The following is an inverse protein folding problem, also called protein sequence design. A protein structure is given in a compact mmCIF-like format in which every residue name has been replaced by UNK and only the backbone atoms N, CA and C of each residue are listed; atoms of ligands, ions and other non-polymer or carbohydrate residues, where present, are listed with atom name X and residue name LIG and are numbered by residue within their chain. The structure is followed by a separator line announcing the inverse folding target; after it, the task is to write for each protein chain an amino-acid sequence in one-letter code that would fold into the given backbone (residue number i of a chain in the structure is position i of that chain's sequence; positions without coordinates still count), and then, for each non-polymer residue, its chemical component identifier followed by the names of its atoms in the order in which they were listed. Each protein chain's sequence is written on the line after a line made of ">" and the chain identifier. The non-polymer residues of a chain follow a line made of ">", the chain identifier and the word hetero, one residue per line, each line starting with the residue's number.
data_IF_259433117787
#
_entry.id   IF_259433117787
#
_cell.length_a   1.000
_cell.length_b   1.000
_cell.length_c   1.000
_cell.angle_alpha   90.00
_cell.angle_beta   90.00
_cell.angle_gamma   90.00
#
_symmetry.space_group_name_H-M   'P 1'
#
loop_
_entity.id
_entity.type
_entity.pdbx_description
1 polymer ?
#
# COMPACT_ATOMS: atom_id res chain seq x y z
N UNK A 1 12.31 -12.26 -5.20
CA UNK A 1 12.98 -11.13 -4.13
C UNK A 1 12.12 -9.83 -3.55
N UNK A 2 13.17 -9.92 -2.36
CA UNK A 2 11.95 -8.48 -1.66
C UNK A 2 12.64 -6.86 -1.43
N UNK A 3 12.06 -6.18 -1.55
CA UNK A 3 12.27 -4.46 -2.01
C UNK A 3 11.99 -3.25 -1.24
N UNK A 4 12.36 -3.65 -0.15
CA UNK A 4 12.05 -1.92 0.62
C UNK A 4 12.64 -1.08 -0.12
N UNK A 5 11.91 0.22 -0.17
CA UNK A 5 12.88 1.66 -0.82
C UNK A 5 12.32 2.79 0.58
N UNK A 6 13.38 2.99 1.76
CA UNK A 6 13.36 3.77 2.07
C UNK A 6 12.92 5.67 1.75
N UNK A 7 11.96 5.80 2.24
CA UNK A 7 11.23 7.29 1.43
C UNK A 7 10.60 6.98 0.21
N UNK A 8 9.86 5.90 -0.19
CA UNK A 8 9.52 5.44 -0.95
C UNK A 8 8.15 6.51 -1.76
N UNK A 9 8.12 6.77 -3.15
CA UNK A 9 6.86 8.16 -3.15
C UNK A 9 6.37 7.22 -4.13
N UNK A 10 5.03 7.68 -3.95
CA UNK A 10 3.76 7.24 -5.60
C UNK A 10 4.77 7.48 -7.38
N UNK A 11 5.58 8.66 -7.20
CA UNK A 11 6.21 9.15 -8.08
C UNK A 11 6.99 8.20 -8.54
N UNK A 12 7.56 7.34 -8.39
CA UNK A 12 8.98 6.55 -7.98
C UNK A 12 8.65 5.13 -8.24
N UNK A 13 6.93 4.89 -7.99
CA UNK A 13 6.93 2.82 -7.79
C UNK A 13 7.05 2.68 -9.21
N UNK A 14 6.41 4.02 -10.69
CA UNK A 14 6.62 2.96 -11.69
C UNK A 14 8.08 2.70 -12.61
N UNK A 15 9.29 3.69 -12.06
CA UNK A 15 10.41 3.30 -12.33
C UNK A 15 11.37 2.37 -11.53
N UNK A 16 10.87 2.17 -10.49
CA UNK A 16 10.81 1.15 -9.61
C UNK A 16 11.13 -0.31 -10.24
N UNK A 17 8.79 -0.34 -10.62
CA UNK A 17 9.08 -1.77 -11.18
C UNK A 17 9.53 -1.74 -12.30
N UNK A 18 9.67 -0.91 -13.54
CA UNK A 18 10.41 -1.29 -14.76
C UNK A 18 11.97 -1.88 -14.35
N UNK A 19 12.64 -0.92 -13.31
CA UNK A 19 14.14 -1.73 -13.03
C UNK A 19 13.95 -3.20 -13.08
N UNK A 20 13.01 -3.35 -12.11
CA UNK A 20 12.60 -4.30 -11.63
C UNK A 20 12.46 -5.70 -12.54
N UNK A 21 11.63 -4.90 -13.15
CA UNK A 21 11.51 -6.18 -15.10
C UNK A 21 12.53 -6.31 -15.36
N UNK A 22 13.74 -5.19 -15.63
CA UNK A 22 15.25 -5.69 -16.28
C UNK A 22 16.07 -6.72 -15.83
N UNK A 23 15.98 -6.89 -14.47
CA UNK A 23 16.75 -7.62 -13.64
C UNK A 23 16.08 -8.92 -13.39
N UNK A 24 14.90 -8.72 -13.16
CA UNK A 24 14.32 -10.28 -12.59
C UNK A 24 13.00 -10.86 -13.64
N UNK A 25 12.53 -12.36 -13.72
CA UNK A 25 11.66 -12.52 -14.09
C UNK A 25 10.28 -11.80 -13.57
N UNK A 26 9.63 -11.79 -14.68
CA UNK A 26 8.05 -11.31 -14.27
C UNK A 26 7.52 -12.01 -12.68
N UNK A 27 7.00 -11.04 -11.65
CA UNK A 27 6.55 -11.94 -10.43
C UNK A 27 5.60 -12.63 -10.25
N UNK A 28 4.99 -13.64 -10.00
CA UNK A 28 3.56 -14.28 -9.28
C UNK A 28 3.31 -13.09 -8.96
N UNK A 29 3.31 -12.14 -7.77
CA UNK A 29 2.96 -11.52 -6.74
C UNK A 29 3.63 -10.11 -6.37
N UNK A 30 2.96 -9.24 -7.09
CA UNK A 30 3.28 -7.44 -6.77
C UNK A 30 2.38 -7.13 -5.00
N UNK A 31 2.96 -6.48 -3.82
CA UNK A 31 2.62 -6.10 -3.05
C UNK A 31 3.15 -4.36 -2.79
N UNK A 32 1.96 -3.78 -3.40
CA UNK A 32 2.35 -2.38 -3.00
C UNK A 32 2.31 -1.61 -1.12
N UNK A 33 2.99 -1.36 -0.99
CA UNK A 33 2.30 -0.56 0.52
C UNK A 33 3.93 1.15 0.42
N UNK A 34 2.82 1.76 -0.69
CA UNK A 34 3.22 3.09 -0.68
C UNK A 34 1.86 4.29 -0.73
N UNK A 35 2.62 5.23 -0.05
CA UNK A 35 1.83 6.67 -0.41
C UNK A 35 1.41 7.33 0.64
N UNK A 36 2.32 6.81 2.13
CA UNK A 36 2.22 7.56 3.02
C UNK A 36 2.93 9.08 2.96
N UNK A 37 4.49 8.83 2.78
CA UNK A 37 5.02 9.53 1.92
C UNK A 37 4.69 10.68 1.22
N UNK A 38 3.65 11.20 0.43
CA UNK A 38 3.22 11.88 -0.45
C UNK A 38 1.93 12.49 0.36
N UNK A 39 1.32 11.62 1.44
CA UNK A 39 1.17 12.84 1.69
C UNK A 39 1.26 14.18 2.49
N UNK A 40 0.24 15.23 2.20
CA UNK A 40 0.71 16.40 2.72
C UNK A 40 1.85 17.23 2.12
N UNK A 41 2.20 16.40 1.41
CA UNK A 41 2.88 17.30 0.12
C UNK A 41 2.12 17.18 -1.44
N UNK A 42 1.77 16.26 -1.37
CA UNK A 42 0.60 16.55 -2.73
C UNK A 42 -0.56 16.71 -2.38
N UNK A 43 -1.67 17.29 -3.38
CA UNK A 43 -2.84 17.08 -2.93
C UNK A 43 -3.56 15.34 -3.26
N UNK A 44 -4.72 16.04 -2.44
CA UNK A 44 -5.71 14.69 -3.19
C UNK A 44 -5.64 14.12 -4.34
N UNK A 45 -5.60 15.31 -5.24
CA UNK A 45 -6.10 14.80 -6.79
C UNK A 45 -4.81 14.12 -7.55
N UNK A 46 -3.61 14.99 -7.07
CA UNK A 46 -2.14 14.22 -7.45
C UNK A 46 -2.01 13.05 -7.13
N UNK A 47 -2.35 12.65 -5.68
CA UNK A 47 -2.50 11.34 -5.59
C UNK A 47 -2.69 9.96 -6.06
N UNK A 48 -4.34 10.53 -6.57
CA UNK A 48 -5.30 9.60 -7.48
C UNK A 48 -4.99 9.64 -8.63
N UNK A 49 -4.54 10.22 -9.24
CA UNK A 49 -3.69 10.23 -10.46
C UNK A 49 -2.77 9.53 -10.82
N UNK A 50 -1.39 9.60 -9.82
CA UNK A 50 -1.11 8.86 -9.36
C UNK A 50 -1.12 7.02 -9.43
N UNK A 51 -2.17 7.23 -8.38
CA UNK A 51 -2.58 5.72 -8.40
C UNK A 51 -2.97 5.38 -9.63
N UNK A 52 -3.91 5.68 -10.19
CA UNK A 52 -4.40 5.84 -12.03
C UNK A 52 -3.11 4.91 -12.71
N UNK A 53 -2.04 5.89 -12.73
CA UNK A 53 -1.17 5.81 -13.51
C UNK A 53 -0.05 4.43 -12.88
N UNK A 54 0.24 3.95 -11.42
CA UNK A 54 0.68 2.63 -11.52
C UNK A 54 -0.22 1.25 -11.70
N UNK A 55 -1.67 1.48 -11.38
CA UNK A 55 -2.43 0.97 -11.62
C UNK A 55 -2.62 0.40 -12.89
N UNK A 56 -2.90 1.22 -13.89
CA UNK A 56 -2.67 1.08 -15.23
C UNK A 56 -1.49 0.58 -16.02
N UNK A 57 -0.08 1.02 -15.44
CA UNK A 57 1.31 0.53 -16.01
C UNK A 57 1.02 -1.04 -15.12
N UNK A 58 0.78 -1.47 -14.41
CA UNK A 58 0.85 -2.60 -13.63
C UNK A 58 0.16 -3.56 -14.27
N UNK A 59 -1.41 -3.59 -14.68
CA UNK A 59 -2.39 -3.94 -15.32
C UNK A 59 -1.94 -4.66 -16.81
N UNK A 60 -0.97 -3.10 -17.40
CA UNK A 60 -0.86 -3.10 -19.04
C UNK A 60 0.74 -3.71 -18.88
N UNK A 61 1.21 -4.21 -18.11
CA UNK A 61 2.83 -4.41 -18.35
C UNK A 61 2.94 -5.98 -17.70
N UNK A 62 2.07 -6.45 -16.55
CA UNK A 62 1.94 -7.73 -15.96
C UNK A 62 0.66 -8.05 -15.70
N UNK A 63 -0.63 -7.61 -16.33
CA UNK A 63 -1.75 -8.82 -16.20
C UNK A 63 -1.24 -10.03 -17.03
N UNK A 64 -2.20 -11.00 -16.87
CA UNK A 64 -1.68 -12.55 -17.03
C UNK A 64 -0.90 -13.15 -16.28
N UNK A 65 0.25 -12.42 -15.73
CA UNK A 65 1.20 -13.81 -14.91
C UNK A 65 1.29 -13.35 -13.66
N UNK A 66 0.70 -11.99 -13.19
CA UNK A 66 1.06 -11.43 -11.47
C UNK A 66 -0.09 -11.01 -11.20
N UNK A 67 -0.25 -11.41 -9.44
CA UNK A 67 -1.42 -11.04 -8.79
C UNK A 67 -0.91 -9.31 -8.19
N UNK A 68 -1.56 -8.89 -8.13
CA UNK A 68 -1.49 -7.19 -7.31
C UNK A 68 -2.12 -7.19 -6.50
N UNK A 69 -1.42 -6.56 -5.51
CA UNK A 69 -2.14 -6.98 -3.96
C UNK A 69 -1.83 -5.43 -3.36
N UNK A 70 -2.67 -4.54 -3.24
CA UNK A 70 -2.77 -3.00 -2.63
C UNK A 70 -2.97 -3.16 -0.98
N UNK A 71 -1.83 -2.89 -0.32
CA UNK A 71 -1.71 -2.91 1.18
C UNK A 71 -2.08 -1.52 1.49
N UNK A 72 -3.05 -1.35 2.17
CA UNK A 72 -3.71 0.36 2.70
C UNK A 72 -2.97 1.05 3.29
N UNK A 73 -2.65 2.46 3.17
CA UNK A 73 -1.75 3.09 3.91
C UNK A 73 -2.47 3.33 5.40
N UNK A 74 -1.34 2.96 5.94
CA UNK A 74 -1.34 3.00 7.98
C UNK A 74 -1.58 3.86 8.05
N UNK A 75 -2.38 4.43 9.63
CA UNK A 75 -2.27 5.72 9.77
C UNK A 75 -0.73 6.03 10.55
N UNK A 76 -0.49 7.02 10.83
CA UNK A 76 0.32 7.45 11.48
C UNK A 76 0.11 8.88 12.71
N UNK A 77 0.76 9.03 13.92
CA UNK A 77 0.62 10.28 14.59
C UNK A 77 1.32 11.34 14.19
N UNK A 78 2.06 10.94 13.37
CA UNK A 78 2.95 12.48 13.02
C UNK A 78 3.07 12.51 11.35
N UNK A 79 3.07 13.55 10.79
CA UNK A 79 3.12 13.85 9.16
C UNK A 79 4.00 14.79 8.91
N UNK A 80 5.08 14.41 7.87
CA UNK A 80 5.83 15.36 8.00
C UNK A 80 5.86 16.71 7.51
N UNK A 81 3.87 16.69 6.61
CA UNK A 81 4.16 17.84 6.05
C UNK A 81 2.93 18.40 6.52
N UNK A 82 1.97 18.54 7.86
CA UNK A 82 1.54 18.43 8.16
C UNK A 82 1.13 18.48 9.86
N UNK A 83 0.94 19.38 10.24
CA UNK A 83 0.65 19.14 12.18
C UNK A 83 -0.94 18.59 12.01
N UNK A 84 -1.92 18.98 11.25
CA UNK A 84 -3.20 18.66 11.80
C UNK A 84 -3.73 17.11 11.05
N UNK A 85 -3.38 16.22 12.02
CA UNK A 85 -3.70 14.57 12.20
C UNK A 85 -4.88 13.78 12.16
N UNK A 86 -6.13 15.25 12.26
CA UNK A 86 -7.08 14.90 12.20
C UNK A 86 -7.79 14.96 10.71
N UNK A 87 -6.77 16.00 9.88
CA UNK A 87 -7.49 15.94 8.55
C UNK A 87 -6.94 15.13 7.72
N UNK A 88 -5.20 14.91 7.95
CA UNK A 88 -4.21 13.96 7.52
C UNK A 88 -4.66 12.41 7.62
N UNK A 89 -5.37 12.02 8.75
CA UNK A 89 -6.06 10.75 8.60
C UNK A 89 -7.29 10.76 7.74
N UNK A 90 -7.60 11.66 7.73
CA UNK A 90 -9.09 11.81 7.09
C UNK A 90 -8.69 11.80 5.68
N UNK A 91 -7.56 12.14 5.21
CA UNK A 91 -7.01 12.31 3.77
C UNK A 91 -6.66 10.79 3.58
N UNK A 92 -5.93 10.29 4.36
CA UNK A 92 -5.71 9.30 4.12
C UNK A 92 -6.69 8.00 3.74
N UNK A 93 -7.90 8.01 5.15
CA UNK A 93 -8.99 7.32 4.53
C UNK A 93 -9.27 7.39 3.02
N UNK A 94 -9.52 8.86 2.38
CA UNK A 94 -10.30 8.80 1.40
C UNK A 94 -9.23 8.32 0.33
N UNK A 95 -7.78 8.36 0.35
CA UNK A 95 -6.69 8.01 -0.42
C UNK A 95 -6.90 6.22 -0.69
N UNK A 96 -7.40 5.58 0.39
CA UNK A 96 -7.11 4.10 0.86
C UNK A 96 -8.31 3.22 0.17
N UNK A 97 -9.92 4.36 0.00
CA UNK A 97 -10.87 4.21 -0.49
C UNK A 97 -11.19 4.22 -2.09
N UNK A 98 -10.52 5.35 -2.15
CA UNK A 98 -9.85 5.55 -3.72
C UNK A 98 -9.33 4.20 -4.04
N UNK A 99 -7.91 3.61 -3.44
CA UNK A 99 -6.97 2.63 -4.14
C UNK A 99 -8.31 1.37 -4.20
N UNK A 100 -8.21 1.39 -3.36
CA UNK A 100 -9.32 -0.17 -2.92
C UNK A 100 -10.73 -0.23 -4.13
N UNK A 101 -11.21 0.85 -4.48
CA UNK A 101 -12.62 0.90 -5.62
C UNK A 101 -11.80 0.84 -6.96
N UNK A 102 -10.24 1.01 -7.12
CA UNK A 102 -9.86 0.96 -8.41
C UNK A 102 -8.98 -0.44 -8.16
N UNK A 103 -8.81 -0.76 -7.51
CA UNK A 103 -8.35 -1.90 -7.12
C UNK A 103 -9.12 -3.44 -7.44
N UNK A 104 -10.04 -3.25 -7.10
CA UNK A 104 -10.91 -4.38 -7.37
C UNK A 104 -11.66 -4.50 -9.04
N UNK A 105 -11.57 -3.57 -9.60
CA UNK A 105 -11.17 -3.39 -11.48
C UNK A 105 -10.30 -4.06 -11.49
N UNK A 106 -9.02 -4.60 -11.54
CA UNK A 106 -8.33 -4.99 -11.78
C UNK A 106 -8.43 -6.60 -11.72
N UNK A 107 -8.40 -7.53 -12.55
CA UNK A 107 -8.50 -8.85 -13.32
C UNK A 107 -7.85 -9.79 -11.84
N UNK A 108 -7.12 -9.45 -11.50
CA UNK A 108 -6.20 -10.42 -10.84
C UNK A 108 -5.54 -9.05 -9.06
N UNK A 109 -6.38 -8.23 -9.20
CA UNK A 109 -6.32 -7.20 -7.83
C UNK A 109 -7.03 -7.97 -6.53
N UNK A 110 -5.85 -7.32 -5.80
CA UNK A 110 -6.67 -8.15 -4.45
C UNK A 110 -6.24 -6.23 -3.70
N UNK A 111 -7.27 -6.17 -2.16
CA UNK A 111 -6.91 -5.38 -1.45
C UNK A 111 -6.37 -5.73 -0.12
N UNK A 112 -5.82 -4.89 0.87
CA UNK A 112 -5.55 -5.75 2.20
C UNK A 112 -5.96 -3.96 2.87
N UNK A 113 -6.91 -4.36 4.02
CA UNK A 113 -7.27 -4.04 4.81
C UNK A 113 -6.49 -3.83 6.09
N UNK A 114 -6.15 -3.00 7.04
CA UNK A 114 -5.57 -2.83 8.53
C UNK A 114 -5.68 -3.50 9.34
N UNK A 115 -7.35 -4.12 9.50
CA UNK A 115 -7.93 -4.03 10.54
C UNK A 115 -7.16 -4.24 11.99
N UNK A 116 -6.57 -5.22 12.24
CA UNK A 116 -5.18 -4.98 13.40
C UNK A 116 -4.23 -3.90 13.66
N UNK A 117 -4.15 -2.86 12.84
CA UNK A 117 -3.37 -1.84 13.24
C UNK A 117 -3.87 -0.18 12.76
N UNK A 118 -5.65 -0.49 12.74
CA UNK A 118 -5.84 0.71 12.66
C UNK A 118 -5.59 1.71 13.24
N UNK A 119 -5.31 1.39 14.85
CA UNK A 119 -4.79 2.89 15.88
C UNK A 119 -3.46 2.93 16.18
N UNK A 120 -3.13 4.13 16.49
CA UNK A 120 -1.71 4.36 16.35
C UNK A 120 -1.35 4.13 17.81
N UNK A 121 -0.71 2.80 18.50
CA UNK A 121 -0.77 2.55 19.39
C UNK A 121 0.66 2.46 20.35
N UNK A 122 1.30 3.49 20.75
CA UNK A 122 2.72 3.33 21.63
C UNK A 122 3.27 1.39 21.59
N UNK A 123 2.55 0.28 22.07
CA UNK A 123 3.05 -0.82 20.99
C UNK A 123 3.44 -1.26 20.00
N UNK A 124 2.56 -0.77 18.87
CA UNK A 124 2.73 -1.08 17.29
C UNK A 124 3.37 0.37 16.85
N UNK A 125 3.45 1.23 16.97
CA UNK A 125 4.28 2.45 16.76
C UNK A 125 4.98 2.77 17.52
N UNK A 126 6.67 3.11 16.96
CA UNK A 126 7.47 3.86 18.22
C UNK A 126 6.72 5.15 18.72
N UNK A 127 7.85 5.71 19.14
CA UNK A 127 7.99 7.05 19.60
C UNK A 127 8.23 8.14 18.52
N UNK A 128 8.36 7.74 17.46
CA UNK A 128 8.65 8.58 15.97
C UNK A 128 6.74 8.53 14.96
N UNK A 129 6.27 8.12 15.86
CA UNK A 129 4.89 8.07 15.14
C UNK A 129 4.94 7.39 13.62
N UNK A 130 5.69 7.48 13.41
CA UNK A 130 5.41 7.10 11.28
C UNK A 130 5.69 5.63 11.18
N UNK A 131 6.84 4.84 12.16
CA UNK A 131 7.27 3.39 11.70
C UNK A 131 6.57 2.35 12.70
N UNK A 132 6.73 1.13 12.28
CA UNK A 132 5.86 -0.02 13.02
C UNK A 132 7.36 -0.28 13.53
N UNK A 133 6.98 -0.54 15.34
CA UNK A 133 7.42 -1.12 16.39
C UNK A 133 7.99 -2.45 15.29
N UNK A 134 8.97 -3.71 16.45
CA UNK A 134 8.92 -4.82 16.24
C UNK A 134 7.95 -5.66 16.19
N UNK A 135 6.62 -5.41 17.28
CA UNK A 135 5.53 -5.64 17.29
C UNK A 135 4.08 -5.56 16.06
N UNK A 136 4.43 -4.42 15.71
CA UNK A 136 3.78 -4.01 14.41
C UNK A 136 4.11 -4.34 12.78
N UNK A 137 5.57 -4.75 12.98
CA UNK A 137 5.87 -5.38 11.77
C UNK A 137 5.29 -6.50 11.69
N UNK A 138 5.04 -7.48 13.30
CA UNK A 138 5.41 -8.59 13.00
C UNK A 138 3.35 -9.06 13.04
N UNK A 139 2.77 -8.04 13.36
CA UNK A 139 1.16 -7.80 13.21
C UNK A 139 0.80 -7.68 11.48
N UNK A 140 2.01 -6.68 11.09
CA UNK A 140 1.70 -6.31 9.31
C UNK A 140 1.97 -7.45 8.58
N UNK A 141 3.23 -8.28 9.10
CA UNK A 141 3.36 -9.94 8.30
C UNK A 141 2.39 -10.72 8.30
N UNK A 142 1.74 -11.10 9.27
CA UNK A 142 0.98 -12.16 10.12
C UNK A 142 -0.37 -11.70 9.34
N UNK A 143 -0.47 -10.20 8.72
CA UNK A 143 -1.57 -9.71 8.12
C UNK A 143 -1.72 -10.30 6.65
N UNK A 144 -0.21 -9.94 6.18
CA UNK A 144 -0.42 -10.51 4.77
C UNK A 144 -0.01 -11.76 4.43
N UNK A 145 0.57 -12.93 5.69
CA UNK A 145 0.18 -13.87 5.16
C UNK A 145 -1.54 -14.20 5.10
N UNK A 146 -2.05 -14.13 5.91
CA UNK A 146 -3.57 -14.46 6.52
C UNK A 146 -4.28 -14.03 5.22
N UNK A 147 -4.28 -12.74 4.50
CA UNK A 147 -4.46 -12.41 3.26
C UNK A 147 -4.02 -12.98 2.44
N UNK A 148 -3.06 -13.57 2.05
CA UNK A 148 -2.05 -14.23 0.64
C UNK A 148 -2.89 -15.89 0.80
N UNK A 149 -3.36 -16.19 2.42
CA UNK A 149 -3.69 -17.31 2.13
C UNK A 149 -5.49 -17.71 1.53
N UNK A 150 -5.98 -15.91 2.51
CA UNK A 150 -8.23 -15.95 1.70
C UNK A 150 -7.30 -15.85 0.26
N UNK A 151 -7.17 -15.07 -0.36
CA UNK A 151 -7.05 -14.56 -1.90
C UNK A 151 -6.62 -16.38 -2.62
N UNK A 152 -5.49 -17.34 -2.02
CA UNK A 152 -4.97 -18.29 -2.68
C UNK A 152 -6.57 -19.29 -2.66
N UNK A 153 -7.31 -19.14 -1.75
CA UNK A 153 -8.43 -20.19 -1.51
C UNK A 153 -9.58 -19.25 -2.20
N UNK A 154 -9.65 -18.57 -2.75
CA UNK A 154 -10.69 -17.61 -3.66
C UNK A 154 -11.58 -17.13 -3.48
N UNK A 155 -11.66 -17.16 -1.53
CA UNK A 155 -12.39 -16.53 -0.52
C UNK A 155 -13.09 -15.19 -0.42
N UNK A 156 -12.72 -13.98 -0.92
CA UNK A 156 -12.39 -12.52 -0.88
C UNK A 156 -11.41 -12.06 -2.41
N UNK A 157 -11.78 -11.02 -2.66
CA UNK A 157 -10.36 -9.92 -2.68
C UNK A 157 -10.46 -9.26 -2.15
N UNK A 158 -10.84 -8.77 -1.13
CA UNK A 158 -10.60 -7.90 0.04
C UNK A 158 -10.49 -8.97 1.12
N UNK A 159 -9.46 -8.76 2.06
CA UNK A 159 -9.17 -8.91 3.03
C UNK A 159 -9.01 -8.10 4.56
N UNK A 160 -9.88 -8.67 5.52
CA UNK A 160 -10.15 -7.50 7.08
C UNK A 160 -9.23 -8.06 7.82
#
# INVERSE_FOLDING_TARGET
>A
MRQGYDGLSLLDVVSKLKTSKKVAETPDLIILHCGGNDMGRLNLENIRSLIDVIINFINDDFSFKCKFVWFQIVPRSSWRYSDDLIAMNSCRRRINCYAANKIMHVNEGFYIKYDKLREVTPALFPSDGVHLSSLGNSVFVEQIAGALHAFKKGTSKCFE
#
